data_IF_527886564221
#
_entry.id   IF_527886564221
#
_cell.length_a   1.000
_cell.length_b   1.000
_cell.length_c   1.000
_cell.angle_alpha   90.00
_cell.angle_beta   90.00
_cell.angle_gamma   90.00
#
_symmetry.space_group_name_H-M   'P 1'
#
loop_
_entity.id
_entity.type
_entity.pdbx_description
1 polymer ?
#
# COMPACT_ATOMS: atom_id res chain seq x y z
N UNK A 1 -16.61 -1.03 -2.96
CA UNK A 1 -15.48 -0.82 -2.51
C UNK A 1 -14.99 -2.53 -2.57
N UNK A 2 -13.85 -2.78 -2.81
CA UNK A 2 -12.96 -4.43 -3.17
C UNK A 2 -11.57 -3.90 -1.94
N UNK A 3 -10.71 -2.61 -2.15
CA UNK A 3 -9.54 -2.64 -1.48
C UNK A 3 -9.48 -1.42 -0.62
N UNK A 4 -8.82 -1.54 0.43
CA UNK A 4 -8.27 -0.34 0.82
C UNK A 4 -9.10 0.16 2.53
N UNK A 5 -8.82 1.23 2.96
CA UNK A 5 -9.53 1.83 4.23
C UNK A 5 -11.30 1.63 4.21
N UNK A 6 -11.65 1.19 5.55
CA UNK A 6 -12.76 0.91 5.82
C UNK A 6 -13.29 2.18 6.34
N UNK A 7 -14.54 2.69 5.87
CA UNK A 7 -15.09 4.01 6.97
C UNK A 7 -15.92 3.22 7.86
N UNK A 8 -16.15 3.61 9.22
CA UNK A 8 -17.08 3.48 10.43
C UNK A 8 -18.55 3.86 10.04
N UNK A 9 -18.58 5.03 9.03
CA UNK A 9 -19.80 5.20 9.06
C UNK A 9 -20.45 4.69 7.70
N UNK A 10 -21.63 3.79 7.73
CA UNK A 10 -22.08 3.52 6.65
C UNK A 10 -23.21 4.15 5.95
N UNK A 11 -23.11 5.15 6.31
CA UNK A 11 -24.24 6.29 5.54
C UNK A 11 -23.41 7.52 4.68
N UNK A 12 -21.83 6.80 5.12
CA UNK A 12 -20.85 7.65 4.26
C UNK A 12 -20.88 9.37 5.13
N UNK A 13 -21.51 9.53 5.99
CA UNK A 13 -21.80 10.58 6.58
C UNK A 13 -20.88 10.51 7.58
N UNK A 14 -19.43 10.90 7.70
CA UNK A 14 -18.42 10.50 9.05
C UNK A 14 -18.47 12.73 9.51
N UNK A 15 -18.97 12.31 10.70
CA UNK A 15 -18.48 13.86 11.39
C UNK A 15 -17.04 13.93 11.91
N UNK A 16 -16.12 12.77 12.47
CA UNK A 16 -15.45 13.00 13.53
C UNK A 16 -14.36 13.79 12.93
N UNK A 17 -13.68 13.61 11.82
CA UNK A 17 -12.74 14.50 11.24
C UNK A 17 -12.78 15.78 10.72
N UNK A 18 -14.22 15.86 11.02
CA UNK A 18 -14.33 17.48 10.75
C UNK A 18 -14.37 18.36 12.00
N UNK A 19 -15.19 17.56 12.78
CA UNK A 19 -15.09 17.98 14.59
C UNK A 19 -13.90 18.02 14.98
N UNK A 20 -12.87 16.97 14.67
CA UNK A 20 -11.82 16.60 15.56
C UNK A 20 -10.53 17.45 15.08
N UNK A 21 -10.10 17.72 13.66
CA UNK A 21 -9.32 18.65 13.37
C UNK A 21 -9.51 19.51 11.54
N UNK A 22 -11.36 19.79 11.73
CA UNK A 22 -11.34 20.36 10.60
C UNK A 22 -10.87 20.01 9.18
N UNK A 23 -10.89 18.68 9.35
CA UNK A 23 -11.03 18.16 7.13
C UNK A 23 -12.10 17.15 7.46
N UNK A 24 -13.30 17.35 6.61
CA UNK A 24 -14.04 17.23 6.21
C UNK A 24 -14.42 15.88 5.34
N UNK A 25 -14.59 14.67 5.63
CA UNK A 25 -14.49 13.24 5.43
C UNK A 25 -15.31 13.11 4.04
N UNK A 26 -16.27 13.64 3.89
CA UNK A 26 -17.08 13.69 3.08
C UNK A 26 -16.87 14.56 1.48
N UNK A 27 -15.95 15.24 1.85
CA UNK A 27 -14.98 16.05 0.97
C UNK A 27 -13.64 15.42 0.26
N UNK A 28 -13.73 14.17 1.06
CA UNK A 28 -12.49 13.21 0.72
C UNK A 28 -11.20 13.66 1.32
N UNK A 29 -11.00 14.86 2.35
CA UNK A 29 -10.22 15.15 3.34
C UNK A 29 -9.58 14.49 4.60
N UNK A 30 -10.64 13.20 4.98
CA UNK A 30 -10.65 12.13 6.04
C UNK A 30 -9.03 12.42 6.89
N UNK A 31 -9.18 12.28 7.86
CA UNK A 31 -7.83 12.37 8.34
C UNK A 31 -7.43 10.72 9.33
N UNK A 32 -8.31 10.08 9.13
CA UNK A 32 -8.51 8.93 9.52
C UNK A 32 -8.82 8.74 10.89
N UNK A 33 -9.45 9.97 11.78
CA UNK A 33 -9.17 10.26 13.58
C UNK A 33 -10.15 8.57 14.11
N UNK A 34 -11.11 7.48 13.65
CA UNK A 34 -11.75 6.66 13.78
C UNK A 34 -10.46 5.84 14.34
N UNK A 35 -9.18 5.69 13.60
CA UNK A 35 -7.90 4.76 13.62
C UNK A 35 -6.74 5.42 14.64
N UNK A 36 -7.08 6.32 15.42
CA UNK A 36 -6.03 7.12 16.27
C UNK A 36 -5.88 6.06 17.42
N UNK A 37 -5.30 6.82 18.12
CA UNK A 37 -5.25 5.80 19.73
C UNK A 37 -5.71 7.06 20.79
N UNK A 38 -6.80 6.46 21.25
CA UNK A 38 -7.23 7.84 22.35
C UNK A 38 -7.32 7.07 24.03
N UNK A 39 -7.26 8.08 24.61
CA UNK A 39 -7.50 7.78 26.31
C UNK A 39 -8.80 8.49 26.77
N UNK A 40 -8.88 8.29 27.68
CA UNK A 40 -10.19 8.54 28.75
C UNK A 40 -9.29 9.02 30.01
N UNK A 41 -9.68 10.38 30.21
CA UNK A 41 -9.66 11.24 31.21
C UNK A 41 -10.85 11.79 32.08
N UNK A 42 -10.52 11.20 33.33
CA UNK A 42 -11.69 12.00 34.34
C UNK A 42 -11.92 13.49 34.49
N UNK A 43 -13.16 13.68 34.49
CA UNK A 43 -13.27 15.34 34.72
C UNK A 43 -12.34 16.22 36.04
N UNK A 44 -12.32 15.36 36.88
CA UNK A 44 -12.02 15.81 38.50
C UNK A 44 -10.43 15.44 38.73
N UNK A 45 -9.72 14.60 37.15
CA UNK A 45 -8.55 14.24 37.45
C UNK A 45 -7.85 14.72 36.38
N UNK A 46 -7.62 16.38 36.31
CA UNK A 46 -6.85 16.93 34.69
C UNK A 46 -5.32 15.89 34.83
N UNK A 47 -5.13 15.83 33.33
CA UNK A 47 -3.75 14.75 33.21
C UNK A 47 -3.68 13.79 33.65
N UNK A 48 -3.89 13.05 34.20
CA UNK A 48 -4.48 11.62 34.37
C UNK A 48 -5.23 10.81 33.29
N UNK A 49 -4.61 10.20 31.76
CA UNK A 49 -4.96 9.25 31.06
C UNK A 49 -4.95 7.95 31.12
N UNK A 50 -6.54 7.32 31.19
CA UNK A 50 -6.87 6.09 31.50
C UNK A 50 -7.01 5.67 29.98
N UNK A 51 -5.91 4.50 29.42
CA UNK A 51 -6.22 3.82 28.42
C UNK A 51 -7.03 3.52 27.96
N UNK A 52 -7.59 3.41 26.31
CA UNK A 52 -8.87 3.15 25.95
C UNK A 52 -8.15 1.52 25.33
N UNK A 53 -8.24 0.38 26.24
CA UNK A 53 -8.03 -1.00 25.80
C UNK A 53 -9.20 -1.77 25.45
N UNK A 54 -9.29 -2.46 24.84
CA UNK A 54 -10.42 -3.95 24.82
C UNK A 54 -9.52 -5.20 26.05
N UNK A 55 -10.62 -5.63 26.44
CA UNK A 55 -10.30 -7.15 26.88
C UNK A 55 -11.07 -7.88 26.89
N UNK A 56 -11.04 -9.48 27.11
CA UNK A 56 -12.11 -10.34 26.22
C UNK A 56 -13.33 -9.80 26.77
N UNK A 57 -13.86 -8.59 27.37
CA UNK A 57 -15.41 -8.08 27.80
C UNK A 57 -15.33 -6.94 26.96
N UNK A 58 -14.86 -6.73 26.25
CA UNK A 58 -14.88 -5.05 25.53
C UNK A 58 -14.23 -4.46 25.59
N UNK A 59 -13.92 -2.98 24.73
CA UNK A 59 -14.80 -2.64 23.54
C UNK A 59 -13.46 -1.88 22.95
N UNK A 60 -13.40 -2.47 21.44
CA UNK A 60 -13.11 -1.39 20.26
C UNK A 60 -13.67 -1.28 19.31
N UNK A 61 -13.97 0.54 19.24
CA UNK A 61 -15.24 0.84 18.55
C UNK A 61 -14.53 1.46 16.53
N UNK A 62 -13.52 1.66 16.82
CA UNK A 62 -12.84 1.87 15.62
C UNK A 62 -11.80 1.59 14.63
N UNK A 63 -10.97 0.62 15.00
CA UNK A 63 -9.51 0.39 14.82
C UNK A 63 -9.73 -0.60 13.34
N UNK A 64 -10.71 -0.28 12.62
CA UNK A 64 -10.67 -1.22 11.25
C UNK A 64 -9.83 -1.47 10.66
N UNK A 65 -9.27 -2.89 10.36
CA UNK A 65 -8.34 -3.20 9.05
C UNK A 65 -8.81 -2.61 7.76
N UNK A 66 -7.63 -2.94 6.90
CA UNK A 66 -7.85 -2.43 5.57
C UNK A 66 -8.78 -3.80 4.65
N UNK A 67 -9.63 -3.57 3.68
CA UNK A 67 -10.43 -4.37 3.08
C UNK A 67 -9.13 -5.06 1.48
N UNK A 68 -9.66 -5.82 1.37
CA UNK A 68 -8.95 -6.72 0.20
C UNK A 68 -9.77 -7.43 0.17
N UNK A 69 -10.52 -7.90 -1.52
CA UNK A 69 -11.30 -8.92 -1.91
C UNK A 69 -10.23 -9.43 -3.28
N UNK A 70 -9.03 -8.73 -3.13
CA UNK A 70 -8.41 -9.78 -3.95
C UNK A 70 -8.45 -11.38 -5.09
N UNK A 71 -8.57 -11.98 -3.37
CA UNK A 71 -8.30 -13.49 -3.54
C UNK A 71 -10.01 -14.12 -3.78
N UNK A 72 -10.91 -13.23 -3.27
CA UNK A 72 -12.37 -13.57 -4.36
C UNK A 72 -12.79 -12.45 -5.09
N UNK A 73 -12.53 -12.39 -6.40
CA UNK A 73 -12.93 -12.08 -7.71
C UNK A 73 -13.99 -12.74 -8.07
N UNK A 74 -13.94 -14.34 -8.08
CA UNK A 74 -14.45 -15.44 -8.57
C UNK A 74 -15.67 -14.91 -7.58
N UNK A 75 -16.09 -15.02 -6.41
CA UNK A 75 -17.15 -14.70 -5.81
C UNK A 75 -18.21 -13.43 -6.08
N UNK A 76 -16.64 -12.36 -6.57
CA UNK A 76 -17.56 -11.05 -6.89
C UNK A 76 -18.24 -11.16 -7.92
N UNK A 77 -17.90 -12.01 -9.24
CA UNK A 77 -18.41 -12.17 -10.25
C UNK A 77 -19.66 -12.93 -10.28
N UNK A 78 -19.64 -14.34 -9.48
CA UNK A 78 -20.81 -14.57 -8.96
C UNK A 78 -21.83 -14.02 -8.75
N UNK A 79 -21.56 -13.08 -7.67
CA UNK A 79 -22.56 -12.35 -7.02
C UNK A 79 -23.33 -10.92 -8.15
N UNK A 80 -23.01 -11.60 -9.40
CA UNK A 80 -23.20 -10.36 -10.24
C UNK A 80 -22.54 -8.90 -10.52
N UNK A 81 -21.49 -9.13 -9.62
CA UNK A 81 -20.91 -7.30 -9.61
C UNK A 81 -19.93 -7.26 -10.76
N UNK A 82 -20.42 -5.68 -11.84
CA UNK A 82 -19.48 -5.84 -12.93
C UNK A 82 -18.37 -4.07 -12.43
N UNK A 83 -18.41 -3.83 -10.96
CA UNK A 83 -17.90 -2.87 -11.40
C UNK A 83 -16.91 -2.79 -9.31
N UNK A 84 -15.98 -2.69 -9.91
CA UNK A 84 -14.67 -2.76 -8.75
C UNK A 84 -14.48 -0.75 -8.22
N UNK A 85 -14.59 -0.75 -6.74
CA UNK A 85 -14.02 0.27 -6.37
C UNK A 85 -12.60 0.01 -5.51
N UNK A 86 -11.18 0.65 -5.64
CA UNK A 86 -10.53 0.64 -4.88
C UNK A 86 -10.22 2.14 -4.27
N UNK A 87 -9.79 2.43 -2.84
CA UNK A 87 -9.77 3.38 -2.36
C UNK A 87 -8.30 3.78 -2.66
N UNK A 88 -8.38 5.17 -3.18
CA UNK A 88 -7.31 5.66 -3.64
C UNK A 88 -6.70 7.36 -3.13
N UNK A 89 -7.79 7.53 -1.83
CA UNK A 89 -7.80 8.81 -1.69
C UNK A 89 -6.78 8.63 -0.96
N UNK A 90 -5.84 10.41 -0.94
CA UNK A 90 -4.56 10.43 0.54
C UNK A 90 -3.71 9.05 0.10
N UNK A 91 -3.71 8.04 -1.12
CA UNK A 91 -2.97 7.32 -1.35
C UNK A 91 -1.92 7.88 -2.30
N UNK A 92 -0.35 7.28 -2.35
CA UNK A 92 0.48 7.61 -3.48
C UNK A 92 0.43 7.13 -4.98
N UNK A 93 1.19 7.29 -5.91
CA UNK A 93 0.98 6.89 -7.15
C UNK A 93 1.23 5.71 -6.83
N UNK A 94 2.76 5.41 -6.24
CA UNK A 94 2.65 3.97 -5.98
C UNK A 94 1.67 2.60 -5.68
N UNK A 95 1.29 2.91 -4.57
CA UNK A 95 -0.06 2.23 -3.99
C UNK A 95 -1.37 2.20 -5.33
N UNK A 96 -1.72 3.36 -5.81
CA UNK A 96 -2.81 3.13 -6.53
C UNK A 96 -2.07 2.00 -7.75
N UNK A 97 -0.93 2.60 -8.51
CA UNK A 97 -0.46 1.54 -9.21
C UNK A 97 -0.46 0.24 -9.48
N UNK A 98 0.19 0.11 -8.10
CA UNK A 98 0.29 -1.81 -7.79
C UNK A 98 -0.91 -2.43 -7.19
N UNK A 99 -2.02 -1.82 -6.52
CA UNK A 99 -3.27 -2.33 -6.37
C UNK A 99 -4.14 -2.15 -7.41
N UNK A 100 -3.99 -1.21 -8.56
CA UNK A 100 -4.83 -1.71 -9.73
C UNK A 100 -4.38 -2.61 -11.02
N UNK A 101 -3.00 -2.32 -10.83
CA UNK A 101 -2.03 -3.61 -11.56
C UNK A 101 -2.88 -5.15 -10.71
N UNK A 102 -2.51 -5.16 -10.05
CA UNK A 102 -2.81 -6.64 -8.70
C UNK A 102 -4.53 -6.95 -9.37
N UNK A 103 -5.77 -6.00 -8.90
CA UNK A 103 -7.08 -6.42 -9.76
C UNK A 103 -6.89 -6.26 -11.17
N UNK A 104 -6.30 -5.60 -11.88
CA UNK A 104 -6.71 -5.74 -13.24
C UNK A 104 -6.03 -7.75 -13.65
N UNK A 105 -4.94 -7.72 -13.05
CA UNK A 105 -4.46 -9.17 -13.44
C UNK A 105 -5.42 -10.05 -12.75
N UNK A 106 -6.08 -10.01 -11.30
CA UNK A 106 -6.33 -11.18 -10.65
C UNK A 106 -8.36 -11.22 -11.91
N UNK A 107 -8.68 -10.40 -11.82
CA UNK A 107 -10.07 -9.62 -13.08
C UNK A 107 -9.35 -10.94 -14.54
N UNK A 108 -9.00 -10.00 -15.02
CA UNK A 108 -8.20 -11.12 -16.44
C UNK A 108 -8.10 -12.26 -16.05
N UNK A 109 -7.21 -13.63 -14.94
CA UNK A 109 -7.35 -14.40 -15.19
C UNK A 109 -9.18 -15.08 -14.50
N UNK A 110 -9.42 -14.48 -13.96
CA UNK A 110 -10.76 -15.17 -13.54
C UNK A 110 -11.92 -14.99 -14.77
N UNK A 111 -11.26 -14.10 -15.61
CA UNK A 111 -12.27 -13.93 -16.89
C UNK A 111 -12.38 -14.66 -17.94
N UNK A 112 -10.99 -15.33 -17.75
CA UNK A 112 -9.95 -16.44 -18.74
C UNK A 112 -10.26 -18.15 -18.26
N UNK A 113 -11.01 -18.17 -16.63
CA UNK A 113 -11.17 -18.80 -15.84
C UNK A 113 -9.32 -19.82 -15.62
N UNK A 114 -8.41 -18.86 -15.42
CA UNK A 114 -6.88 -18.61 -15.50
C UNK A 114 -6.94 -19.13 -13.62
N UNK A 115 -5.90 -19.95 -13.53
CA UNK A 115 -5.41 -19.42 -12.02
C UNK A 115 -4.76 -18.19 -11.86
N UNK A 116 -5.48 -17.39 -10.73
CA UNK A 116 -3.89 -15.81 -10.39
C UNK A 116 -3.05 -16.56 -10.26
N UNK A 117 -1.92 -16.11 -10.47
CA UNK A 117 -0.70 -16.11 -9.63
C UNK A 117 -0.31 -15.52 -8.37
N UNK A 118 0.18 -16.43 -7.47
CA UNK A 118 0.18 -15.55 -6.24
C UNK A 118 0.89 -14.54 -6.18
N UNK A 119 2.13 -14.02 -7.06
CA UNK A 119 2.99 -12.78 -6.99
C UNK A 119 1.71 -11.74 -6.93
N UNK A 120 0.56 -11.87 -8.01
CA UNK A 120 -0.59 -10.99 -7.84
C UNK A 120 -0.84 -10.65 -6.58
N UNK A 121 -1.24 -11.45 -5.69
CA UNK A 121 -1.84 -11.48 -4.69
C UNK A 121 -0.84 -11.28 -3.45
N UNK A 122 0.70 -11.03 -3.96
CA UNK A 122 1.66 -10.59 -2.75
C UNK A 122 1.91 -8.98 -2.83
N UNK A 123 1.39 -8.73 -3.97
CA UNK A 123 1.50 -7.06 -4.40
C UNK A 123 1.10 -6.49 -3.54
N UNK A 124 -0.26 -6.86 -3.26
CA UNK A 124 -1.20 -5.32 -1.95
C UNK A 124 -0.50 -6.07 -0.67
N UNK A 125 0.71 -6.87 -0.46
CA UNK A 125 1.34 -6.45 1.06
C UNK A 125 2.63 -5.25 0.47
N UNK A 126 2.88 -5.27 -0.60
CA UNK A 126 4.19 -4.39 -0.77
C UNK A 126 3.96 -2.87 -0.88
N UNK A 127 2.28 -2.45 -0.65
CA UNK A 127 2.41 -0.91 -0.61
C UNK A 127 1.97 -0.40 0.90
N UNK A 128 1.72 0.38 1.65
CA UNK A 128 1.48 0.82 2.36
C UNK A 128 0.29 0.77 3.08
N UNK A 129 0.13 -0.77 3.90
CA UNK A 129 -0.85 -0.72 4.33
C UNK A 129 -1.28 -1.43 5.21
N UNK A 130 -2.66 -2.01 6.17
CA UNK A 130 -2.81 -2.45 7.11
C UNK A 130 -3.01 -4.00 7.45
N UNK A 131 -3.17 -4.70 8.39
CA UNK A 131 -4.17 -6.53 8.30
C UNK A 131 -4.93 -5.79 7.36
N UNK A 132 -4.93 -6.95 6.71
CA UNK A 132 -6.17 -6.49 5.84
C UNK A 132 -7.58 -7.79 6.00
N UNK A 133 -8.79 -7.67 6.11
CA UNK A 133 -9.73 -8.59 6.08
C UNK A 133 -10.90 -8.30 4.83
N UNK A 134 -12.29 -9.12 4.77
CA UNK A 134 -12.95 -9.21 3.98
C UNK A 134 -13.77 -8.49 4.18
N UNK A 135 -13.73 -7.14 5.32
CA UNK A 135 -14.51 -6.78 5.86
C UNK A 135 -16.11 -7.08 5.60
N UNK A 136 -17.39 -6.84 5.62
CA UNK A 136 -18.59 -7.55 5.96
C UNK A 136 -18.85 -8.86 4.96
N UNK A 137 -18.05 -9.15 3.87
CA UNK A 137 -18.81 -10.32 2.92
C UNK A 137 -18.13 -11.64 3.67
N UNK A 138 -17.54 -11.66 4.22
CA UNK A 138 -17.10 -12.92 4.98
C UNK A 138 -16.76 -12.90 6.81
N UNK A 139 -16.97 -14.41 7.13
CA UNK A 139 -16.80 -14.13 8.51
C UNK A 139 -17.31 -13.29 10.05
N UNK A 140 -16.79 -12.77 11.06
CA UNK A 140 -17.67 -12.46 11.95
C UNK A 140 -17.03 -11.32 11.80
N UNK A 141 -17.88 -9.77 11.81
CA UNK A 141 -16.98 -8.36 12.17
C UNK A 141 -16.16 -8.31 12.89
N UNK A 142 -16.32 -8.98 14.27
CA UNK A 142 -14.95 -9.16 15.13
C UNK A 142 -13.38 -9.43 14.05
N UNK A 143 -13.55 -9.64 13.40
CA UNK A 143 -12.44 -10.15 12.67
C UNK A 143 -11.82 -8.90 11.60
N UNK A 144 -12.46 -8.05 11.48
CA UNK A 144 -12.24 -6.77 11.00
C UNK A 144 -11.40 -5.78 11.47
N UNK A 145 -11.17 -6.26 12.69
CA UNK A 145 -10.75 -5.12 13.48
C UNK A 145 -9.28 -5.39 13.66
N UNK A 146 -8.42 -4.45 14.07
CA UNK A 146 -7.30 -5.12 14.44
C UNK A 146 -6.99 -4.23 15.46
N UNK A 147 -6.22 -4.66 16.50
CA UNK A 147 -6.08 -3.97 17.86
C UNK A 147 -4.62 -4.27 18.63
N UNK A 148 -3.24 -4.69 18.38
CA UNK A 148 -2.27 -4.74 18.62
C UNK A 148 -1.82 -3.07 18.19
N UNK A 149 -1.78 -2.71 17.13
CA UNK A 149 -1.28 -1.22 16.35
C UNK A 149 -2.09 -0.78 15.80
N UNK A 150 -2.31 0.70 16.00
CA UNK A 150 -2.84 1.72 14.76
C UNK A 150 -1.69 1.98 13.89
N UNK A 151 -0.39 1.12 13.80
CA UNK A 151 -0.19 1.60 12.50
C UNK A 151 -0.09 1.14 11.28
N UNK A 152 0.51 1.74 10.22
CA UNK A 152 0.68 1.06 8.78
C UNK A 152 1.46 0.30 8.28
N UNK A 153 1.61 -1.13 8.15
CA UNK A 153 2.94 -1.92 7.71
C UNK A 153 3.53 -1.21 6.55
N UNK A 154 4.72 -1.32 6.29
CA UNK A 154 5.44 -0.85 5.11
C UNK A 154 6.92 -1.52 5.62
N UNK A 155 6.89 -2.57 4.51
CA UNK A 155 8.04 -3.68 4.43
C UNK A 155 9.05 -3.10 2.96
N UNK A 156 8.46 -1.89 1.83
CA UNK A 156 8.77 -1.66 0.59
C UNK A 156 9.03 -0.61 0.98
N UNK A 157 10.54 0.33 0.02
CA UNK A 157 10.74 1.82 -0.19
C UNK A 157 10.53 1.65 -1.94
N UNK A 158 10.11 2.72 -2.15
CA UNK A 158 10.14 2.80 -3.29
C UNK A 158 10.92 4.00 -3.75
N UNK A 159 12.71 3.27 -4.14
CA UNK A 159 13.79 3.60 -4.15
C UNK A 159 14.58 4.91 -5.70
N UNK A 160 13.42 4.18 -6.73
CA UNK A 160 13.90 5.46 -8.40
C UNK A 160 12.44 4.58 -9.04
N UNK A 161 12.58 5.45 -10.09
CA UNK A 161 11.76 5.21 -11.28
C UNK A 161 12.19 5.24 -12.55
N UNK A 162 12.62 4.35 -13.07
CA UNK A 162 13.04 4.24 -14.75
C UNK A 162 12.78 4.80 -15.58
N UNK A 163 13.87 5.62 -16.17
CA UNK A 163 13.73 6.59 -16.78
C UNK A 163 13.66 5.86 -18.66
N UNK A 164 14.68 5.06 -19.04
CA UNK A 164 15.31 4.27 -20.33
C UNK A 164 15.93 3.40 -19.26
N UNK A 165 16.12 2.39 -20.37
CA UNK A 165 17.30 1.13 -20.88
C UNK A 165 17.86 1.35 -21.75
N UNK A 166 19.02 1.17 -22.04
CA UNK A 166 19.94 1.47 -23.55
C UNK A 166 21.34 1.06 -22.86
N UNK A 167 22.14 0.01 -23.80
CA UNK A 167 23.48 -0.26 -23.59
C UNK A 167 24.38 -1.14 -22.75
N UNK A 168 22.85 -1.62 -22.19
CA UNK A 168 22.86 -2.76 -21.12
C UNK A 168 23.03 -2.14 -19.81
N UNK A 169 22.70 -0.97 -19.77
CA UNK A 169 22.19 -0.13 -18.60
C UNK A 169 20.90 -0.15 -18.51
N UNK A 170 20.40 0.49 -16.95
CA UNK A 170 19.01 0.96 -16.41
C UNK A 170 19.67 2.35 -16.52
N UNK A 171 18.95 2.96 -16.46
CA UNK A 171 18.53 4.54 -16.50
C UNK A 171 17.56 4.78 -15.13
N UNK A 172 17.71 5.92 -14.20
CA UNK A 172 16.62 6.11 -13.48
C UNK A 172 16.92 7.41 -12.28
N UNK A 173 15.89 7.69 -12.17
CA UNK A 173 15.96 8.94 -10.98
C UNK A 173 15.42 8.79 -9.81
N UNK A 174 16.45 8.74 -9.02
CA UNK A 174 15.99 8.35 -7.72
C UNK A 174 15.21 8.78 -6.59
N UNK A 175 14.53 8.47 -5.42
CA UNK A 175 13.35 8.72 -4.98
C UNK A 175 14.07 8.39 -3.50
N UNK A 176 14.44 7.18 -2.84
CA UNK A 176 14.52 7.16 -1.64
C UNK A 176 16.42 6.60 -1.72
N UNK A 177 16.89 6.35 -0.79
CA UNK A 177 17.91 5.83 -0.62
C UNK A 177 18.35 4.73 -0.43
N UNK A 178 19.19 3.92 -1.82
CA UNK A 178 19.88 2.42 -1.80
C UNK A 178 21.12 2.74 -1.68
N UNK A 179 21.72 1.58 -1.89
CA UNK A 179 23.54 1.04 -1.35
C UNK A 179 23.56 0.04 -2.99
N UNK A 180 25.10 0.02 -3.49
CA UNK A 180 25.45 -0.72 -4.07
C UNK A 180 25.78 -1.95 -3.34
N UNK A 181 25.25 -3.13 -4.04
CA UNK A 181 24.91 -4.62 -3.77
C UNK A 181 24.12 -4.73 -3.69
N UNK A 182 22.78 -3.49 -3.01
CA UNK A 182 21.11 -3.62 -3.18
C UNK A 182 20.99 -4.67 -3.74
N UNK A 183 19.69 -5.57 -3.63
CA UNK A 183 18.36 -6.02 -4.04
C UNK A 183 17.98 -5.59 -4.66
N UNK A 184 17.18 -5.26 -5.50
CA UNK A 184 16.04 -4.17 -6.09
C UNK A 184 15.48 -5.36 -6.37
N UNK A 185 13.58 -4.95 -6.69
CA UNK A 185 13.01 -5.37 -7.23
C UNK A 185 12.57 -4.23 -8.18
N UNK A 186 11.68 -4.62 -9.95
CA UNK A 186 11.42 -3.82 -10.48
C UNK A 186 9.89 -3.88 -11.17
N UNK A 187 8.69 -3.60 -10.79
CA UNK A 187 7.66 -3.88 -10.79
C UNK A 187 6.96 -2.90 -12.17
N UNK A 188 6.54 -3.31 -12.76
CA UNK A 188 6.14 -3.40 -14.37
C UNK A 188 4.67 -3.32 -14.64
N UNK A 189 3.85 -3.13 -14.93
CA UNK A 189 2.22 -3.41 -15.25
C UNK A 189 1.96 -4.55 -16.41
N UNK A 190 1.31 -5.36 -15.75
CA UNK A 190 0.72 -6.86 -16.65
C UNK A 190 1.90 -7.89 -16.32
N UNK A 191 3.14 -7.68 -15.74
CA UNK A 191 4.36 -8.62 -15.84
C UNK A 191 4.84 -9.22 -13.91
N UNK A 192 5.22 -10.31 -13.61
CA UNK A 192 5.64 -10.49 -12.80
C UNK A 192 6.90 -9.58 -12.46
N UNK A 193 7.04 -8.71 -11.15
CA UNK A 193 8.21 -8.45 -11.11
C UNK A 193 9.28 -8.57 -10.94
N UNK A 194 10.59 -8.40 -11.12
CA UNK A 194 11.84 -8.65 -11.55
C UNK A 194 12.55 -8.47 -10.48
N UNK A 195 13.79 -9.42 -10.02
CA UNK A 195 14.72 -9.07 -9.50
C UNK A 195 16.23 -8.53 -10.59
N UNK A 196 16.44 -7.50 -9.72
CA UNK A 196 17.81 -7.29 -10.39
C UNK A 196 18.98 -6.67 -9.01
N UNK A 197 19.79 -6.62 -9.39
CA UNK A 197 21.40 -6.48 -8.53
C UNK A 197 22.09 -5.29 -8.53
N UNK A 198 21.98 -4.07 -7.71
CA UNK A 198 22.72 -3.07 -8.14
C UNK A 198 24.09 -2.86 -7.51
N UNK A 199 25.16 -4.02 -8.26
CA UNK A 199 25.88 -4.01 -7.65
C UNK A 199 26.93 -2.92 -8.16
N UNK A 200 26.94 -2.26 -9.03
CA UNK A 200 27.52 -0.61 -9.38
C UNK A 200 26.33 0.04 -9.61
N UNK A 201 26.41 1.09 -9.34
CA UNK A 201 25.46 2.40 -9.35
C UNK A 201 26.35 3.65 -9.89
N UNK A 202 26.33 4.44 -10.82
CA UNK A 202 27.13 5.60 -11.79
C UNK A 202 26.16 6.69 -11.72
N UNK A 203 26.99 7.65 -10.75
CA UNK A 203 25.84 8.78 -11.07
C UNK A 203 25.80 9.75 -12.41
N UNK A 204 25.06 10.81 -12.80
CA UNK A 204 25.49 11.53 -13.85
C UNK A 204 26.45 11.76 -14.62
N UNK A 205 27.24 11.76 -13.85
CA UNK A 205 28.91 11.91 -14.47
C UNK A 205 29.39 10.87 -15.30
N UNK A 206 28.37 9.45 -15.03
CA UNK A 206 29.58 8.24 -15.34
C UNK A 206 30.33 7.87 -14.23
N UNK A 207 30.14 8.25 -13.19
CA UNK A 207 31.63 7.88 -11.89
C UNK A 207 30.52 6.90 -10.96
N UNK A 208 31.63 5.68 -11.01
CA UNK A 208 30.59 4.80 -9.20
C UNK A 208 30.35 5.45 -8.37
N UNK A 209 29.53 5.35 -7.77
CA UNK A 209 29.49 5.46 -6.25
C UNK A 209 28.94 4.71 -5.32
N UNK A 210 29.10 4.60 -4.46
CA UNK A 210 28.63 3.54 -3.05
C UNK A 210 26.69 3.80 -2.92
N UNK A 211 26.22 4.61 -2.89
CA UNK A 211 24.98 4.85 -2.78
C UNK A 211 24.67 5.98 -3.48
N UNK A 212 23.09 5.63 -3.86
CA UNK A 212 21.65 6.66 -4.47
C UNK A 212 21.00 7.45 -3.36
N UNK A 213 21.75 8.39 -3.10
CA UNK A 213 20.95 9.02 -1.49
C UNK A 213 20.52 10.40 -1.88
N UNK A 214 20.70 10.95 -2.97
CA UNK A 214 20.46 12.30 -2.86
C UNK A 214 19.03 11.94 -3.74
N UNK A 215 18.21 12.90 -3.33
CA UNK A 215 16.44 13.29 -3.89
C UNK A 215 16.10 13.43 -5.01
N UNK A 216 16.23 12.74 -5.95
CA UNK A 216 15.98 12.81 -7.35
C UNK A 216 17.27 12.82 -8.55
N UNK A 217 17.92 12.68 -8.11
CA UNK A 217 19.22 12.17 -8.54
C UNK A 217 19.08 11.31 -10.05
N UNK A 218 20.12 11.38 -10.62
CA UNK A 218 19.92 10.23 -11.87
C UNK A 218 20.77 9.07 -11.70
N UNK A 219 21.13 8.21 -12.03
CA UNK A 219 21.74 6.71 -11.90
C UNK A 219 21.51 6.16 -13.27
N UNK A 220 22.43 5.28 -13.40
CA UNK A 220 22.36 4.28 -14.24
C UNK A 220 22.94 3.05 -13.47
N UNK A 221 23.10 1.76 -13.56
CA UNK A 221 22.94 0.43 -13.37
C UNK A 221 23.21 -0.86 -14.11
N UNK A 222 24.20 -1.13 -14.30
CA UNK A 222 24.45 -2.12 -15.41
C UNK A 222 22.77 -3.71 -15.23
N UNK A 223 22.20 -3.41 -16.32
CA UNK A 223 21.02 -4.57 -16.40
C UNK A 223 21.09 -4.58 -17.91
N UNK A 224 21.28 -6.19 -18.01
CA UNK A 224 20.67 -6.52 -19.29
C UNK A 224 19.25 -6.64 -19.65
N UNK A 225 18.38 -6.54 -18.60
CA UNK A 225 16.80 -6.31 -18.89
C UNK A 225 16.46 -5.46 -19.21
N UNK A 226 15.50 -4.97 -19.85
CA UNK A 226 14.45 -3.74 -20.33
C UNK A 226 13.46 -3.97 -19.80
N UNK A 227 13.15 -2.72 -19.08
CA UNK A 227 11.80 -1.91 -18.29
C UNK A 227 10.99 -1.00 -19.27
N UNK A 228 10.03 -1.04 -19.13
CA UNK A 228 9.16 -0.19 -19.66
C UNK A 228 9.62 1.51 -18.76
N UNK A 229 9.63 2.69 -19.43
CA UNK A 229 9.66 3.90 -18.79
C UNK A 229 8.60 3.53 -17.91
N UNK A 230 8.81 4.60 -16.33
CA UNK A 230 8.31 4.85 -15.33
C UNK A 230 7.47 3.71 -14.46
N UNK A 231 8.51 2.56 -14.94
CA UNK A 231 8.50 1.54 -13.90
C UNK A 231 9.18 1.67 -12.88
N UNK A 232 8.84 1.13 -11.38
CA UNK A 232 8.67 1.49 -10.39
C UNK A 232 10.19 0.75 -9.53
N UNK A 233 11.03 0.98 -9.28
CA UNK A 233 12.16 0.40 -8.64
C UNK A 233 11.71 0.36 -7.13
N UNK A 234 11.71 -0.87 -6.28
CA UNK A 234 11.42 -0.82 -4.83
C UNK A 234 12.52 -1.46 -4.36
N UNK A 235 12.35 -1.85 -3.34
CA UNK A 235 13.30 -2.45 -2.27
C UNK A 235 12.91 -2.82 -0.82
N UNK A 236 12.86 -4.20 -0.45
CA UNK A 236 12.52 -4.87 0.39
C UNK A 236 13.12 -4.04 1.87
N UNK A 237 12.72 -3.45 2.94
CA UNK A 237 13.11 -3.33 4.09
C UNK A 237 13.83 -4.20 4.83
N UNK A 238 15.14 -3.99 5.19
CA UNK A 238 16.12 -5.09 6.07
C UNK A 238 15.74 -4.75 7.65
#
# INVERSE_FOLDING_TARGET
FVHGAMCVSFSGRCLLSSYLVNRDANRGECAQPCRWGYHLQEEKRPNEFYPVFEDEQGTYILNAKDMSMIEHIDKLREAGIYSLKIEGRAKSAYYVSVVTNAYRMAVDCCLKGEPVPQWVYDEVFKVSHRKYCTGFFFGHPKESQYYETGGYIREYDVVAVVDECRDGRLYATQRNKFLAGDTLEVFSPGKEPQIIKADVIYNEKDESVESANHAMMKFSIPCDKVFPKDAIIRMQKQ
#
